data_IF_247443183706
#
_entry.id   IF_247443183706
#
_cell.length_a   1.000
_cell.length_b   1.000
_cell.length_c   1.000
_cell.angle_alpha   90.00
_cell.angle_beta   90.00
_cell.angle_gamma   90.00
#
_symmetry.space_group_name_H-M   'P 1'
#
loop_
_entity.id
_entity.type
_entity.pdbx_description
1 polymer ?
#
# COMPACT_ATOMS: atom_id res chain seq x y z
N UNK A 1 -39.94 -1.82 7.73
CA UNK A 1 -38.86 -1.73 8.38
C UNK A 1 -38.16 -1.61 6.67
N UNK A 2 -37.92 -0.44 6.03
CA UNK A 2 -37.14 0.13 4.86
C UNK A 2 -36.13 -0.55 4.78
N UNK A 3 -35.42 -1.61 3.66
CA UNK A 3 -33.83 -2.03 3.66
C UNK A 3 -32.92 -0.55 3.50
N UNK A 4 -32.63 -0.19 4.50
CA UNK A 4 -31.33 1.46 4.98
C UNK A 4 -30.15 0.57 3.78
N UNK A 5 -30.13 1.03 3.00
CA UNK A 5 -28.55 1.03 1.69
C UNK A 5 -27.35 0.92 2.27
N UNK A 6 -26.56 0.32 2.60
CA UNK A 6 -24.67 0.95 2.86
C UNK A 6 -24.76 2.18 2.74
N UNK A 7 -24.72 2.81 1.65
CA UNK A 7 -25.38 4.22 1.52
C UNK A 7 -25.95 5.05 3.05
N UNK A 8 -26.95 4.68 3.52
CA UNK A 8 -27.61 5.19 4.75
C UNK A 8 -27.21 5.67 5.74
N UNK A 9 -25.75 4.54 6.37
CA UNK A 9 -25.57 4.48 7.45
C UNK A 9 -24.15 5.00 7.96
N UNK A 10 -24.03 6.27 7.60
CA UNK A 10 -22.63 6.67 7.81
C UNK A 10 -22.26 7.98 6.80
N UNK A 11 -22.29 7.93 5.77
CA UNK A 11 -21.70 8.66 4.71
C UNK A 11 -22.18 10.46 5.12
N UNK A 12 -21.95 11.35 6.24
CA UNK A 12 -22.23 12.88 6.39
C UNK A 12 -21.82 12.99 4.94
N UNK A 13 -22.46 14.55 4.27
CA UNK A 13 -22.21 14.57 3.35
C UNK A 13 -21.02 15.40 3.40
N UNK A 14 -19.98 15.89 4.03
CA UNK A 14 -18.71 15.95 4.44
C UNK A 14 -17.57 14.97 4.42
N UNK A 15 -18.07 13.83 5.43
CA UNK A 15 -17.27 12.56 5.35
C UNK A 15 -17.30 11.96 3.68
N UNK A 16 -18.22 12.47 2.78
CA UNK A 16 -18.30 11.65 1.43
C UNK A 16 -17.86 12.35 0.49
N UNK A 17 -17.53 13.64 0.61
CA UNK A 17 -16.49 14.53 -0.15
C UNK A 17 -14.84 14.27 0.22
N UNK A 18 -14.68 14.01 1.12
CA UNK A 18 -13.20 13.86 1.77
C UNK A 18 -13.14 12.60 1.55
N UNK A 19 -13.85 11.23 1.45
CA UNK A 19 -13.65 9.97 0.74
C UNK A 19 -13.92 10.09 -0.93
N UNK A 20 -14.48 10.78 -1.52
CA UNK A 20 -14.25 10.80 -3.07
C UNK A 20 -13.42 11.45 -3.41
N UNK A 21 -12.41 12.39 -2.72
CA UNK A 21 -11.33 13.18 -2.90
C UNK A 21 -10.36 11.76 -2.63
N UNK A 22 -10.23 10.95 -1.78
CA UNK A 22 -9.08 10.11 -1.07
C UNK A 22 -9.09 9.07 -2.16
N UNK A 23 -10.61 8.87 -2.78
CA UNK A 23 -10.92 7.68 -3.59
C UNK A 23 -10.18 7.95 -5.02
N UNK A 24 -10.34 9.41 -5.45
CA UNK A 24 -9.88 9.95 -6.90
C UNK A 24 -8.63 9.87 -6.88
N UNK A 25 -7.83 10.75 -6.21
CA UNK A 25 -6.64 10.36 -5.30
C UNK A 25 -6.04 9.10 -5.31
N UNK A 26 -6.15 8.11 -4.74
CA UNK A 26 -5.78 6.70 -4.68
C UNK A 26 -6.28 6.09 -6.23
N UNK A 27 -6.98 6.06 -7.31
CA UNK A 27 -7.28 5.64 -8.05
C UNK A 27 -6.43 6.01 -9.48
N UNK A 28 -6.21 7.61 -9.14
CA UNK A 28 -5.11 8.47 -10.29
C UNK A 28 -4.13 7.53 -10.00
N UNK A 29 -3.45 7.25 -8.78
CA UNK A 29 -2.01 6.60 -8.46
C UNK A 29 -2.07 5.38 -9.01
N UNK A 30 -3.14 4.83 -8.74
CA UNK A 30 -3.10 3.23 -9.24
C UNK A 30 -3.20 3.06 -10.57
N UNK A 31 -3.69 4.03 -11.52
CA UNK A 31 -3.75 3.83 -12.89
C UNK A 31 -2.29 4.49 -13.14
N UNK A 32 -1.69 5.26 -12.54
CA UNK A 32 0.10 5.26 -13.18
C UNK A 32 0.85 4.47 -12.85
N UNK A 33 0.00 3.57 -11.75
CA UNK A 33 1.49 2.29 -11.64
C UNK A 33 0.97 1.60 -12.68
N UNK A 34 -0.28 1.25 -12.56
CA UNK A 34 -0.53 0.34 -13.67
C UNK A 34 0.02 0.72 -15.33
N UNK A 35 0.11 2.20 -15.71
CA UNK A 35 0.70 2.23 -16.68
C UNK A 35 1.97 2.40 -16.69
N UNK A 36 2.72 2.38 -15.63
CA UNK A 36 3.98 2.17 -15.62
C UNK A 36 4.39 0.20 -15.58
N UNK A 37 3.58 -0.23 -15.54
CA UNK A 37 3.90 -1.96 -15.66
C UNK A 37 3.70 -2.61 -13.83
N UNK A 38 2.90 -1.77 -13.12
CA UNK A 38 3.03 -2.30 -11.88
C UNK A 38 1.83 -3.67 -12.13
N UNK A 39 2.07 -4.33 -10.67
CA UNK A 39 1.58 -5.43 -10.34
C UNK A 39 0.90 -4.94 -8.67
N UNK A 40 -0.32 -5.26 -8.85
CA UNK A 40 -1.28 -5.26 -7.23
C UNK A 40 -0.82 -6.46 -6.52
N UNK A 41 -0.67 -6.48 -5.45
CA UNK A 41 -1.43 -7.57 -4.40
C UNK A 41 -1.59 -6.94 -3.56
N UNK A 42 -2.67 -8.06 -3.58
CA UNK A 42 -4.27 -7.75 -2.00
C UNK A 42 -3.65 -8.61 -1.45
N UNK A 43 -3.83 -8.32 0.01
CA UNK A 43 -3.69 -9.20 1.20
C UNK A 43 -5.29 -8.57 2.25
N UNK A 44 -6.41 -9.60 2.66
CA UNK A 44 -6.89 -9.32 3.94
C UNK A 44 -6.49 -10.54 4.76
N UNK A 45 -5.61 -10.40 5.90
CA UNK A 45 -5.79 -11.00 6.71
C UNK A 45 -6.98 -11.65 7.87
N UNK A 46 -7.60 -11.20 7.69
CA UNK A 46 -8.80 -11.39 8.13
C UNK A 46 -9.87 -11.79 7.87
N UNK A 47 -9.90 -11.48 6.36
CA UNK A 47 -10.97 -11.56 5.40
C UNK A 47 -10.48 -11.77 4.00
N UNK A 48 -10.08 -12.91 4.03
CA UNK A 48 -8.94 -13.05 2.95
C UNK A 48 -10.13 -13.28 1.25
N UNK A 49 -11.63 -13.70 1.45
CA UNK A 49 -12.30 -13.79 0.54
C UNK A 49 -12.22 -12.11 -0.22
N UNK A 50 -12.04 -10.94 0.48
CA UNK A 50 -11.38 -9.64 -0.31
C UNK A 50 -10.48 -9.71 -0.91
N UNK A 51 -9.68 -9.77 -0.85
CA UNK A 51 -7.91 -10.12 -1.19
C UNK A 51 -8.32 -11.11 -2.73
N UNK A 52 -9.33 -11.78 -2.50
CA UNK A 52 -9.18 -12.85 -3.69
C UNK A 52 -10.11 -12.19 -4.56
N UNK A 53 -11.12 -11.25 -4.42
CA UNK A 53 -12.20 -10.60 -4.72
C UNK A 53 -11.54 -9.85 -5.93
N UNK A 54 -10.76 -8.51 -4.87
CA UNK A 54 -10.02 -8.21 -5.60
C UNK A 54 -9.12 -8.07 -6.78
N UNK A 55 -8.37 -9.16 -6.75
CA UNK A 55 -7.69 -9.92 -7.59
C UNK A 55 -8.52 -10.04 -9.04
N UNK A 56 -9.03 -10.63 -8.66
CA UNK A 56 -10.52 -11.34 -9.84
C UNK A 56 -10.77 -10.40 -10.65
N UNK A 57 -10.93 -9.13 -9.68
CA UNK A 57 -11.64 -7.80 -10.62
C UNK A 57 -10.96 -7.15 -11.45
N UNK A 58 -9.75 -7.22 -11.14
CA UNK A 58 -8.67 -6.25 -11.73
C UNK A 58 -8.10 -7.54 -12.93
N UNK A 59 -7.93 -8.98 -12.43
CA UNK A 59 -7.55 -9.77 -13.62
C UNK A 59 -8.57 -9.92 -14.81
N UNK A 60 -9.71 -9.99 -14.27
CA UNK A 60 -11.55 -10.33 -15.59
C UNK A 60 -12.01 -9.35 -15.23
N UNK A 61 -11.99 -8.19 -15.85
CA UNK A 61 -12.70 -7.11 -15.87
C UNK A 61 -14.48 -7.51 -16.16
N UNK A 62 -15.40 -7.11 -15.48
CA UNK A 62 -16.40 -7.54 -15.69
C UNK A 62 -17.05 -6.45 -16.53
N UNK A 63 -16.52 -5.27 -17.38
CA UNK A 63 -17.25 -4.51 -18.02
C UNK A 63 -16.37 -4.95 -19.91
N UNK A 64 -17.08 -5.40 -20.50
CA UNK A 64 -16.59 -5.97 -21.94
C UNK A 64 -15.58 -4.87 -22.68
N UNK A 65 -14.40 -5.31 -23.08
CA UNK A 65 -13.88 -4.87 -23.86
C UNK A 65 -12.30 -3.81 -22.23
N UNK A 66 -12.60 -3.65 -21.63
CA UNK A 66 -11.70 -3.10 -19.91
C UNK A 66 -10.60 -4.03 -20.03
N UNK A 67 -9.13 -3.50 -19.56
CA UNK A 67 -8.25 -3.61 -19.94
C UNK A 67 -8.07 -4.72 -18.54
N UNK A 68 -7.24 -5.67 -18.70
CA UNK A 68 -6.84 -6.94 -17.49
C UNK A 68 -6.00 -5.74 -16.84
N UNK A 69 -5.68 -5.99 -15.26
CA UNK A 69 -4.63 -5.53 -15.04
C UNK A 69 -4.23 -6.33 -14.12
N UNK A 70 -2.91 -6.51 -14.05
CA UNK A 70 -1.99 -7.46 -12.99
C UNK A 70 -1.85 -7.19 -11.98
N UNK A 71 -3.02 -8.30 -10.90
CA UNK A 71 -3.33 -8.11 -9.19
C UNK A 71 -3.38 -9.87 -8.96
N UNK A 72 -2.73 -10.30 -7.81
CA UNK A 72 -2.76 -11.30 -7.22
C UNK A 72 -3.24 -11.28 -5.65
N UNK A 73 -4.03 -12.29 -5.39
CA UNK A 73 -4.20 -12.04 -3.78
C UNK A 73 -2.88 -12.93 -2.86
N UNK A 74 -2.45 -12.33 -1.84
CA UNK A 74 -1.23 -13.04 -1.29
C UNK A 74 -2.60 -13.49 -0.24
N UNK A 75 -2.31 -15.26 0.35
CA UNK A 75 -3.41 -15.53 1.44
C UNK A 75 -2.40 -16.72 2.10
N UNK A 76 -3.08 -16.88 3.20
CA UNK A 76 -2.77 -17.99 4.43
C UNK A 76 -1.76 -16.83 5.32
N UNK A 77 -0.73 -17.94 6.08
CA UNK A 77 0.27 -17.29 6.99
C UNK A 77 1.59 -16.85 6.35
N UNK A 78 2.15 -15.82 7.21
CA UNK A 78 3.06 -15.45 6.78
C UNK A 78 3.26 -14.23 5.50
N UNK A 79 2.30 -13.32 5.54
CA UNK A 79 2.06 -12.56 4.72
C UNK A 79 3.05 -11.15 4.32
N UNK A 80 4.09 -11.36 5.73
CA UNK A 80 4.93 -10.41 5.62
C UNK A 80 6.27 -11.19 4.32
N UNK A 81 6.77 -12.45 4.94
CA UNK A 81 7.22 -12.75 3.71
C UNK A 81 6.69 -13.49 2.66
N UNK A 82 5.71 -13.41 2.00
CA UNK A 82 4.89 -13.68 0.95
C UNK A 82 5.39 -12.33 -0.18
N UNK A 83 4.84 -11.09 0.56
CA UNK A 83 5.18 -9.88 0.16
C UNK A 83 6.80 -9.44 -0.18
N UNK A 84 7.40 -9.55 0.67
CA UNK A 84 8.51 -9.62 0.61
C UNK A 84 9.47 -10.23 0.03
N UNK A 85 8.71 -11.44 -0.91
CA UNK A 85 9.64 -12.26 -2.03
C UNK A 85 8.63 -11.46 -3.33
N UNK A 86 7.62 -11.64 -3.23
CA UNK A 86 6.73 -11.09 -4.60
C UNK A 86 6.87 -9.79 -4.75
N UNK A 87 7.09 -8.64 -4.27
CA UNK A 87 6.73 -7.24 -4.39
C UNK A 87 7.66 -7.01 -5.31
N UNK A 88 7.62 -6.06 -5.84
CA UNK A 88 9.05 -5.55 -7.01
C UNK A 88 8.78 -3.85 -6.55
N UNK A 89 9.88 -3.36 -6.97
CA UNK A 89 10.16 -1.45 -6.82
C UNK A 89 8.58 -1.64 -7.96
N UNK A 90 7.90 -0.26 -8.14
CA UNK A 90 6.61 0.01 -8.77
C UNK A 90 5.16 -0.31 -8.43
N UNK A 91 5.69 -1.67 -7.62
CA UNK A 91 4.21 -2.57 -7.59
C UNK A 91 3.65 -1.57 -6.44
N UNK A 92 2.04 -2.31 -6.45
CA UNK A 92 1.08 -1.71 -5.21
C UNK A 92 0.79 -2.79 -4.69
N UNK A 93 0.53 -2.45 -3.07
CA UNK A 93 0.30 -3.47 -2.13
C UNK A 93 -1.18 -2.39 -1.71
N UNK A 94 -2.26 -3.58 -1.54
CA UNK A 94 -3.57 -3.24 -1.01
C UNK A 94 -3.93 -4.40 0.38
N UNK A 95 -4.08 -3.23 1.22
CA UNK A 95 -4.68 -3.80 2.41
C UNK A 95 -6.10 -3.98 2.72
N UNK A 96 -7.00 -5.27 3.09
CA UNK A 96 -8.27 -4.75 3.44
C UNK A 96 -8.12 -5.57 4.83
N UNK A 97 -8.43 -4.04 5.80
CA UNK A 97 -7.55 -4.92 7.58
C UNK A 97 -8.43 -3.68 8.11
N UNK A 98 -8.85 -4.13 9.63
CA UNK A 98 -8.57 -3.02 10.94
C UNK A 98 -7.36 -2.65 11.09
N UNK A 99 -7.09 -1.16 11.30
CA UNK A 99 -6.13 -0.34 11.79
C UNK A 99 -5.07 -1.22 12.49
N UNK A 100 -5.52 -1.78 13.69
CA UNK A 100 -4.69 -2.97 14.34
C UNK A 100 -4.30 -4.42 13.89
N UNK A 101 -4.33 -4.43 12.59
CA UNK A 101 -4.42 -5.73 12.08
C UNK A 101 -2.93 -5.49 12.10
N UNK A 102 -1.78 -6.56 13.18
CA UNK A 102 -0.59 -6.41 12.74
C UNK A 102 0.01 -7.03 11.52
N UNK A 103 -0.69 -7.79 11.08
CA UNK A 103 -0.34 -8.42 10.10
C UNK A 103 0.03 -7.45 8.73
N UNK A 104 -1.71 -6.23 8.28
CA UNK A 104 -1.83 -5.60 7.38
C UNK A 104 -0.71 -4.75 8.08
N UNK A 105 -0.61 -3.72 9.29
CA UNK A 105 0.61 -3.24 9.48
C UNK A 105 2.12 -3.58 9.34
N UNK A 106 2.65 -4.32 9.52
CA UNK A 106 4.00 -5.15 9.43
C UNK A 106 4.08 -4.98 7.68
N UNK A 107 3.57 -5.36 6.78
CA UNK A 107 3.40 -5.53 5.13
C UNK A 107 3.25 -4.05 4.91
N UNK A 108 2.59 -3.40 5.43
CA UNK A 108 2.44 -2.14 5.04
C UNK A 108 3.46 -1.02 5.48
N UNK A 109 4.28 -1.53 6.39
CA UNK A 109 4.86 -0.69 7.33
C UNK A 109 6.62 -0.80 6.12
N UNK A 110 6.37 -1.86 5.30
CA UNK A 110 7.68 -2.49 4.90
C UNK A 110 7.70 -2.22 3.25
N UNK A 111 6.34 -2.10 3.06
CA UNK A 111 6.31 -1.49 1.13
C UNK A 111 6.75 -0.85 1.01
N UNK A 112 7.08 0.41 1.37
CA UNK A 112 7.97 1.46 1.08
C UNK A 112 9.71 1.15 0.79
N UNK A 113 9.87 0.12 1.76
CA UNK A 113 11.35 -0.11 1.50
C UNK A 113 11.39 -1.07 0.26
N UNK A 114 10.51 -2.21 0.05
CA UNK A 114 10.24 -2.43 -1.20
C UNK A 114 10.37 -2.13 -2.30
N UNK A 115 10.41 -0.63 -2.42
CA UNK A 115 9.37 0.47 -3.18
C UNK A 115 8.17 0.57 -3.67
N UNK A 116 6.89 -0.52 -3.34
CA UNK A 116 5.63 -0.46 -3.34
C UNK A 116 4.76 0.63 -3.11
N UNK A 117 4.05 1.25 -3.73
CA UNK A 117 2.77 2.44 -3.43
C UNK A 117 1.76 1.60 -2.56
N UNK A 118 1.25 1.91 -1.52
CA UNK A 118 0.59 1.17 -0.34
C UNK A 118 -0.80 1.70 -0.39
N UNK A 119 -2.07 0.89 0.02
CA UNK A 119 -3.21 0.95 -0.13
C UNK A 119 -3.58 0.38 1.43
N UNK A 120 -4.30 1.19 1.93
CA UNK A 120 -5.00 0.42 3.05
C UNK A 120 -6.70 0.91 3.16
N UNK A 121 -7.43 -0.33 3.05
CA UNK A 121 -9.14 -0.22 3.03
C UNK A 121 -9.31 -0.70 4.19
N UNK A 122 -10.27 -0.23 5.11
CA UNK A 122 -10.77 -0.48 6.44
C UNK A 122 -11.31 0.46 7.06
N UNK A 123 -12.39 -0.19 8.42
CA UNK A 123 -13.39 1.00 9.28
C UNK A 123 -12.97 0.99 10.16
N UNK A 124 -13.85 1.54 11.12
CA UNK A 124 -13.58 2.25 12.25
C UNK A 124 -12.45 3.23 12.70
N UNK A 125 -11.83 3.24 14.00
CA UNK A 125 -10.66 3.79 14.19
C UNK A 125 -9.48 3.85 12.81
N UNK A 126 -9.45 5.08 12.29
CA UNK A 126 -8.69 5.03 11.37
C UNK A 126 -7.42 5.58 11.53
N UNK A 127 -6.16 4.76 10.89
CA UNK A 127 -4.85 4.46 11.22
C UNK A 127 -4.62 5.83 10.91
N UNK A 128 -2.97 5.89 11.53
CA UNK A 128 -2.14 7.72 11.86
C UNK A 128 -1.47 7.78 10.66
N UNK A 129 -1.54 8.87 10.43
CA UNK A 129 -1.40 9.77 9.60
C UNK A 129 -0.12 9.46 8.36
N UNK A 130 -0.07 8.68 7.31
CA UNK A 130 1.35 8.00 6.64
C UNK A 130 1.58 6.71 7.26
N UNK A 131 0.26 5.82 7.60
CA UNK A 131 0.58 4.77 7.79
C UNK A 131 0.23 3.45 6.34
N UNK A 132 -0.02 4.48 5.62
CA UNK A 132 -0.11 4.10 4.30
C UNK A 132 -0.31 5.18 2.80
N UNK A 133 0.44 5.44 1.82
CA UNK A 133 0.26 6.42 1.13
C UNK A 133 -1.10 6.89 0.51
N UNK A 134 -1.56 5.49 0.59
CA UNK A 134 -3.28 5.86 0.50
C UNK A 134 -4.33 5.12 1.30
N UNK A 135 -5.56 5.78 1.92
CA UNK A 135 -6.10 5.10 3.31
C UNK A 135 -7.58 5.63 2.62
N UNK A 136 -8.46 4.49 2.92
CA UNK A 136 -9.57 4.53 2.15
C UNK A 136 -10.87 3.90 3.29
N UNK A 137 -11.56 4.57 4.53
CA UNK A 137 -11.84 4.31 5.86
C UNK A 137 -13.42 4.58 5.84
N UNK A 138 -14.03 3.65 6.51
CA UNK A 138 -15.47 4.14 6.94
C UNK A 138 -15.60 4.29 7.87
N UNK A 139 -15.68 5.07 8.47
CA UNK A 139 -16.46 5.71 9.77
C UNK A 139 -17.74 4.90 10.35
N UNK A 140 -17.76 3.28 10.71
CA UNK A 140 -18.60 2.63 10.94
C UNK A 140 -17.89 1.63 12.35
N UNK A 141 -18.45 1.42 12.84
CA UNK A 141 -17.41 1.07 14.03
C UNK A 141 -18.30 -0.55 14.37
N UNK A 142 -19.42 -1.12 13.29
CA UNK A 142 -19.64 -1.61 13.10
C UNK A 142 -18.78 -3.10 12.73
N UNK A 143 -18.82 -3.96 13.84
CA UNK A 143 -17.69 -5.24 13.21
C UNK A 143 -18.28 -5.86 12.20
N UNK A 144 -19.61 -6.15 11.44
CA UNK A 144 -20.47 -6.62 10.64
C UNK A 144 -19.83 -5.75 9.48
N UNK A 145 -18.87 -4.90 9.07
CA UNK A 145 -18.60 -3.90 7.99
C UNK A 145 -18.11 -4.53 6.72
N UNK A 146 -17.27 -5.20 7.40
CA UNK A 146 -16.36 -6.68 6.54
C UNK A 146 -17.44 -7.06 5.43
N UNK A 147 -18.50 -7.56 5.75
CA UNK A 147 -19.67 -8.25 5.13
C UNK A 147 -21.31 -7.52 4.84
N UNK A 148 -20.60 -5.97 5.18
CA UNK A 148 -22.10 -5.57 4.82
C UNK A 148 -22.22 -4.82 3.38
N UNK A 149 -21.02 -5.19 2.48
CA UNK A 149 -20.67 -4.43 1.44
C UNK A 149 -19.76 -2.98 1.09
N UNK A 150 -19.85 -2.53 2.21
CA UNK A 150 -18.89 -1.46 1.50
C UNK A 150 -17.27 -1.21 1.71
N UNK A 151 -16.25 -2.52 1.83
CA UNK A 151 -15.42 -2.22 1.23
C UNK A 151 -15.35 -3.41 0.10
N UNK A 152 -16.59 -3.69 -0.55
CA UNK A 152 -16.85 -4.08 -1.96
C UNK A 152 -17.15 -2.71 -3.05
N UNK A 153 -17.82 -1.96 -1.86
CA UNK A 153 -18.11 -0.50 -2.83
C UNK A 153 -16.82 0.18 -3.47
N UNK A 154 -15.96 -0.10 -2.78
CA UNK A 154 -14.45 0.63 -2.44
C UNK A 154 -13.69 0.32 -3.50
N UNK A 155 -13.02 -1.04 -3.44
CA UNK A 155 -12.63 -1.46 -4.56
C UNK A 155 -13.75 -2.17 -5.78
N UNK A 156 -14.62 -1.26 -6.20
CA UNK A 156 -15.32 -1.52 -7.18
C UNK A 156 -14.87 0.15 -7.87
N UNK A 157 -15.31 0.65 -7.25
CA UNK A 157 -14.93 2.22 -7.51
C UNK A 157 -13.39 2.68 -7.93
N UNK A 158 -12.54 2.04 -6.96
CA UNK A 158 -11.17 1.74 -7.71
C UNK A 158 -11.37 1.37 -8.55
N UNK A 159 -11.41 0.42 -9.08
CA UNK A 159 -11.44 -0.52 -10.53
C UNK A 159 -12.02 0.23 -11.62
N UNK A 160 -13.13 1.15 -11.36
CA UNK A 160 -14.01 1.82 -12.23
C UNK A 160 -13.50 2.83 -12.39
N UNK A 161 -12.55 3.68 -11.52
CA UNK A 161 -12.09 4.92 -11.86
C UNK A 161 -10.44 5.19 -12.22
N UNK A 162 -9.94 4.20 -11.95
CA UNK A 162 -8.46 3.50 -12.45
C UNK A 162 -8.58 3.03 -14.05
N UNK A 163 -9.65 2.69 -14.27
CA UNK A 163 -10.68 2.53 -15.88
C UNK A 163 -10.55 4.07 -16.69
N UNK A 164 -11.09 4.52 -15.85
CA UNK A 164 -11.74 6.21 -16.30
C UNK A 164 -10.63 7.19 -16.48
N UNK A 165 -9.49 6.79 -15.64
CA UNK A 165 -7.95 7.66 -16.47
C UNK A 165 -7.02 6.91 -17.38
N UNK A 166 -7.70 5.78 -17.68
CA UNK A 166 -7.06 5.14 -18.90
C UNK A 166 -7.18 5.53 -20.12
N UNK A 167 -8.65 5.71 -20.07
CA UNK A 167 -9.09 6.75 -21.04
C UNK A 167 -9.41 8.37 -21.27
N UNK A 168 -8.30 8.35 -20.36
CA UNK A 168 -7.82 10.19 -20.36
C UNK A 168 -6.65 9.71 -20.33
N UNK A 169 -5.47 8.24 -20.91
CA UNK A 169 -4.23 8.34 -20.91
C UNK A 169 -3.10 9.60 -20.87
N UNK A 170 -3.45 10.59 -21.78
CA UNK A 170 -2.65 12.25 -21.48
C UNK A 170 -2.61 12.37 -20.04
N UNK A 171 -3.43 12.19 -19.46
CA UNK A 171 -3.02 12.56 -17.65
C UNK A 171 -1.83 11.31 -16.74
N UNK A 172 -1.56 10.14 -17.79
CA UNK A 172 -0.74 9.34 -17.31
C UNK A 172 0.91 9.10 -17.84
N UNK A 173 0.84 10.14 -18.92
CA UNK A 173 2.31 10.49 -19.06
C UNK A 173 3.27 10.94 -17.54
N UNK A 174 4.60 10.14 -17.38
CA UNK A 174 5.67 10.60 -16.68
C UNK A 174 5.63 12.15 -16.83
N UNK A 175 5.44 12.93 -15.71
CA UNK A 175 6.33 14.27 -15.56
C UNK A 175 7.45 14.05 -15.68
N UNK A 176 8.77 15.34 -16.18
CA UNK A 176 9.98 15.19 -15.81
C UNK A 176 10.17 15.53 -14.81
N UNK A 177 10.94 14.16 -14.34
CA UNK A 177 12.01 14.20 -12.87
C UNK A 177 13.20 15.44 -12.82
N UNK A 178 13.53 16.03 -11.82
CA UNK A 178 14.25 17.24 -12.26
C UNK A 178 15.54 16.37 -11.43
N UNK A 179 16.48 16.19 -12.20
CA UNK A 179 18.05 15.41 -11.61
C UNK A 179 18.48 16.17 -10.24
N UNK A 180 18.05 15.68 -8.94
CA UNK A 180 18.48 16.48 -8.14
C UNK A 180 19.58 15.66 -7.41
N UNK A 181 20.90 16.33 -7.11
CA UNK A 181 22.09 15.44 -6.43
C UNK A 181 21.54 15.05 -4.75
N UNK A 182 21.77 13.63 -4.81
CA UNK A 182 21.30 12.93 -4.09
C UNK A 182 22.22 13.28 -2.44
N UNK A 183 23.48 13.46 -2.74
CA UNK A 183 24.35 13.88 -1.61
C UNK A 183 24.03 15.16 -1.07
N UNK A 184 23.23 16.29 -1.86
CA UNK A 184 22.93 17.50 -1.73
C UNK A 184 21.76 17.55 -0.98
N UNK A 185 20.77 16.22 -1.34
CA UNK A 185 19.23 16.52 -0.76
C UNK A 185 19.27 15.75 0.92
N UNK A 186 18.44 16.71 1.62
CA UNK A 186 17.96 16.65 3.04
C UNK A 186 16.95 14.82 2.91
N UNK A 187 17.31 14.26 1.74
CA UNK A 187 16.35 12.77 1.38
C UNK A 187 16.83 11.48 2.82
N UNK A 188 16.28 11.16 3.27
CA UNK A 188 15.98 9.96 4.07
C UNK A 188 15.34 8.98 3.21
N UNK A 189 15.73 7.67 2.95
CA UNK A 189 15.09 6.78 2.76
C UNK A 189 14.82 5.64 3.53
N UNK A 190 13.73 4.97 3.59
CA UNK A 190 12.84 3.81 3.90
C UNK A 190 13.88 2.24 4.07
N UNK A 191 14.89 1.86 4.48
CA UNK A 191 15.43 0.65 4.00
C UNK A 191 15.15 -0.99 5.42
N UNK A 192 15.15 -2.06 4.69
CA UNK A 192 15.02 -3.21 5.74
C UNK A 192 15.98 -4.11 5.39
N UNK A 193 16.55 -4.31 6.70
CA UNK A 193 18.25 -4.92 7.29
C UNK A 193 17.66 -6.59 6.58
N UNK A 194 18.85 -6.94 5.40
CA UNK A 194 18.71 -8.00 4.98
C UNK A 194 19.30 -9.65 5.62
N UNK A 195 20.23 -8.80 6.42
CA UNK A 195 21.51 -9.71 7.04
C UNK A 195 21.66 -8.99 8.11
N UNK A 196 22.38 -9.45 9.52
CA UNK A 196 22.95 -9.33 10.54
C UNK A 196 23.72 -8.06 9.92
N UNK A 197 24.31 -7.49 10.67
CA UNK A 197 25.73 -6.67 10.73
C UNK A 197 26.93 -7.23 10.96
N UNK A 198 28.07 -7.16 9.98
CA UNK A 198 29.17 -7.33 10.04
C UNK A 198 30.34 -6.40 9.37
N UNK A 199 30.86 -5.82 10.71
CA UNK A 199 32.04 -5.23 10.16
C UNK A 199 31.36 -3.59 10.12
N UNK A 200 30.68 -3.26 10.77
CA UNK A 200 29.52 -2.19 11.05
C UNK A 200 28.79 -1.73 9.94
N UNK A 201 28.32 -3.02 9.09
CA UNK A 201 27.37 -2.56 8.20
C UNK A 201 26.94 -3.80 7.70
N UNK A 202 25.91 -3.47 7.40
CA UNK A 202 24.70 -4.85 6.47
C UNK A 202 24.06 -4.41 5.62
N UNK A 203 23.87 -5.03 4.81
CA UNK A 203 23.01 -5.28 3.60
C UNK A 203 21.06 -4.73 3.60
N UNK A 204 20.97 -3.56 2.76
CA UNK A 204 19.86 -3.09 3.30
C UNK A 204 19.06 -3.15 2.10
N UNK A 205 17.66 -3.99 1.93
CA UNK A 205 16.98 -3.55 0.85
C UNK A 205 15.81 -2.17 0.68
N UNK A 206 16.19 -1.31 -0.45
CA UNK A 206 15.68 -0.09 -0.42
C UNK A 206 15.09 -0.19 -1.57
N UNK A 207 13.67 0.70 -1.49
CA UNK A 207 13.26 1.00 -3.28
C UNK A 207 13.81 1.59 -4.45
N UNK A 208 15.50 1.41 -4.58
CA UNK A 208 16.18 1.65 -5.23
C UNK A 208 16.91 0.16 -6.06
N UNK A 209 16.67 -0.52 -4.54
CA UNK A 209 17.56 -2.40 -4.48
C UNK A 209 18.51 -2.30 -3.41
N UNK A 210 19.11 -3.36 -3.01
CA UNK A 210 19.81 -3.81 -2.42
C UNK A 210 21.19 -3.08 -2.64
N UNK A 211 21.61 -2.71 -1.14
CA UNK A 211 23.04 -1.82 -1.08
C UNK A 211 23.72 -1.94 0.66
N UNK A 212 24.80 -1.93 0.67
CA UNK A 212 25.55 -2.29 2.14
C UNK A 212 25.37 -0.51 2.38
N UNK A 213 25.03 -0.87 3.44
CA UNK A 213 24.93 0.62 4.85
C UNK A 213 25.77 0.59 6.24
N UNK A 214 25.82 1.82 6.23
CA UNK A 214 26.73 1.90 7.67
C UNK A 214 26.22 1.75 8.26
N UNK A 215 26.30 0.95 9.75
CA UNK A 215 25.22 0.26 10.92
C UNK A 215 25.68 0.53 12.19
N UNK A 216 27.07 1.32 12.08
CA UNK A 216 27.76 1.31 13.53
C UNK A 216 26.91 2.45 14.60
N UNK A 217 26.14 3.51 14.09
CA UNK A 217 25.43 4.20 14.45
C UNK A 217 24.01 3.59 15.80
N UNK A 218 23.92 2.57 15.10
CA UNK A 218 22.42 2.01 15.33
C UNK A 218 22.98 0.46 15.72
N UNK A 219 24.09 0.34 15.74
CA UNK A 219 24.11 -1.29 16.04
C UNK A 219 23.43 -1.94 17.80
N UNK A 220 22.55 -2.98 18.05
CA UNK A 220 23.04 -4.39 17.03
C UNK A 220 21.87 -4.37 16.02
N UNK A 221 21.87 -4.37 14.63
CA UNK A 221 20.71 -4.84 13.76
C UNK A 221 20.52 -6.07 13.15
N UNK A 222 19.46 -6.58 13.10
CA UNK A 222 18.85 -7.97 12.63
C UNK A 222 18.15 -7.84 11.42
N UNK A 223 18.28 -9.09 10.77
CA UNK A 223 17.23 -9.32 9.52
C UNK A 223 16.04 -8.65 9.71
N UNK A 224 15.18 -8.03 9.03
CA UNK A 224 14.10 -7.69 9.65
C UNK A 224 13.84 -6.31 9.53
N UNK A 225 14.61 -6.08 10.75
CA UNK A 225 14.51 -4.23 10.76
C UNK A 225 14.57 -3.24 9.65
N UNK A 226 13.88 -2.51 10.20
CA UNK A 226 13.62 -1.44 9.35
C UNK A 226 14.45 -0.19 9.72
N UNK A 227 15.29 0.49 8.93
CA UNK A 227 15.94 1.53 9.23
C UNK A 227 16.09 2.95 8.08
N UNK A 228 16.10 4.23 9.42
CA UNK A 228 16.32 5.36 8.16
C UNK A 228 17.77 5.46 7.43
N UNK A 229 18.03 5.38 6.19
CA UNK A 229 19.24 5.23 5.16
C UNK A 229 19.43 6.77 4.48
N UNK A 230 20.00 7.52 5.17
CA UNK A 230 21.03 8.80 4.66
C UNK A 230 22.65 8.89 4.38
N UNK A 231 22.57 9.13 3.19
CA UNK A 231 24.08 9.04 2.13
C UNK A 231 24.64 8.01 2.63
N UNK A 232 23.86 6.59 2.55
CA UNK A 232 24.57 5.34 2.77
C UNK A 232 24.82 4.63 3.90
N UNK A 233 24.39 5.73 4.73
CA UNK A 233 24.59 5.47 7.17
C UNK A 233 22.98 5.13 6.92
N UNK A 234 22.73 4.31 7.86
CA UNK A 234 21.23 4.23 8.57
C UNK A 234 21.71 5.10 9.98
N UNK A 235 20.63 5.94 10.34
CA UNK A 235 20.95 6.81 11.33
C UNK A 235 19.95 6.98 12.23
N UNK A 236 18.60 6.11 11.91
CA UNK A 236 17.67 5.85 13.01
C UNK A 236 17.43 4.12 12.49
N UNK A 237 16.92 3.02 13.72
CA UNK A 237 16.13 2.01 13.86
C UNK A 237 14.73 2.68 13.50
N UNK A 238 13.64 2.74 12.57
CA UNK A 238 11.99 2.51 12.74
C UNK A 238 11.89 1.45 13.56
N UNK A 239 11.24 1.79 14.55
CA UNK A 239 10.44 1.08 16.03
C UNK A 239 9.50 0.68 15.63
N UNK A 240 9.01 -0.59 15.71
CA UNK A 240 7.16 -1.16 15.48
C UNK A 240 6.18 -0.11 16.30
N UNK A 241 5.67 0.79 15.93
CA UNK A 241 4.93 1.41 17.13
C UNK A 241 3.84 0.20 17.74
N UNK A 242 3.78 0.10 18.93
CA UNK A 242 2.47 -0.68 19.22
C UNK A 242 1.43 -0.14 19.35
#
# INVERSE_FOLDING_TARGET
MTPIAAIDRGLSAGLAAELADDLAATAFTLAKRFAAGATMWSIAPSWEPHALHIAVEFVHPVIMGKRALPAVALTGPDLVDLARVSVQPGDVVIAVAGADDAQARSVLRRAPAWGATTIWIGSGARPPAGAADHVLWLDDPDPRVPATGGFVLFYHLLWELTHVCFEHSGLLKPECAEDICLTCSDEGRLGEVVGPSTGGQAAVRTARGVQNVITTLIEPVAAGDLVLVHAGTAISKIQEGL
#
